data_IF_189621410044
#
_entry.id   IF_189621410044
#
_cell.length_a   1.000
_cell.length_b   1.000
_cell.length_c   1.000
_cell.angle_alpha   90.00
_cell.angle_beta   90.00
_cell.angle_gamma   90.00
#
_symmetry.space_group_name_H-M   'P 1'
#
loop_
_entity.id
_entity.type
_entity.pdbx_description
1 polymer ?
#
# COMPACT_ATOMS: atom_id res chain seq x y z
N UNK A 1 30.26 -13.64 -1.90
CA UNK A 1 28.83 -13.36 -1.44
C UNK A 1 28.66 -13.44 0.18
N UNK A 2 29.59 -14.35 0.52
CA UNK A 2 28.73 -14.44 2.33
C UNK A 2 29.35 -13.29 3.09
N UNK A 3 30.64 -12.82 2.62
CA UNK A 3 30.73 -11.67 2.76
C UNK A 3 29.75 -10.34 2.58
N UNK A 4 29.45 -10.15 1.55
CA UNK A 4 28.71 -9.02 1.57
C UNK A 4 27.31 -9.14 1.24
N UNK A 5 26.53 -10.34 1.93
CA UNK A 5 25.29 -10.72 2.99
C UNK A 5 24.77 -9.88 3.60
N UNK A 6 25.89 -9.41 4.99
CA UNK A 6 26.27 -9.19 6.38
C UNK A 6 26.00 -7.49 5.94
N UNK A 7 26.25 -6.92 4.65
CA UNK A 7 26.92 -5.03 4.36
C UNK A 7 26.10 -4.84 3.54
N UNK A 8 25.68 -5.60 2.44
CA UNK A 8 25.28 -5.18 1.36
C UNK A 8 23.85 -5.22 0.67
N UNK A 9 23.09 -4.87 0.51
CA UNK A 9 21.47 -5.65 -0.27
C UNK A 9 21.77 -6.15 -1.48
N UNK A 10 20.92 -7.00 -2.37
CA UNK A 10 21.13 -7.83 -3.33
C UNK A 10 21.66 -7.01 -4.38
N UNK A 11 21.16 -6.07 -4.74
CA UNK A 11 21.51 -5.07 -5.53
C UNK A 11 22.72 -4.21 -5.61
N UNK A 12 22.76 -3.69 -4.50
CA UNK A 12 24.14 -3.40 -4.31
C UNK A 12 25.58 -4.39 -4.22
N UNK A 13 25.16 -6.00 -4.14
CA UNK A 13 26.66 -7.08 -4.03
C UNK A 13 26.28 -6.97 -5.53
N UNK A 14 25.20 -6.75 -6.35
CA UNK A 14 25.33 -7.55 -7.90
C UNK A 14 26.36 -6.29 -8.80
N UNK A 15 26.23 -4.91 -8.11
CA UNK A 15 26.98 -3.80 -8.38
C UNK A 15 28.36 -4.26 -8.06
N UNK A 16 28.54 -4.81 -6.59
CA UNK A 16 30.09 -5.15 -6.14
C UNK A 16 30.77 -6.10 -7.22
N UNK A 17 29.84 -7.14 -6.94
CA UNK A 17 30.37 -8.03 -8.00
C UNK A 17 30.73 -8.46 -9.59
N UNK A 18 29.87 -6.71 -10.21
CA UNK A 18 30.05 -7.06 -11.87
C UNK A 18 29.37 -7.90 -12.06
N UNK A 19 27.97 -8.59 -11.61
CA UNK A 19 27.04 -9.81 -12.33
C UNK A 19 25.27 -9.39 -12.43
N UNK A 20 24.67 -9.53 -12.59
CA UNK A 20 22.96 -9.43 -12.78
C UNK A 20 22.64 -9.56 -10.93
N UNK A 21 21.86 -8.97 -11.33
CA UNK A 21 21.03 -9.23 -9.76
C UNK A 21 19.89 -10.56 -9.91
N UNK A 22 19.51 -10.71 -10.69
CA UNK A 22 19.33 -12.04 -11.08
C UNK A 22 20.16 -13.28 -10.75
N UNK A 23 21.64 -13.43 -11.02
CA UNK A 23 22.57 -13.72 -10.86
C UNK A 23 22.63 -14.02 -9.01
N UNK A 24 23.09 -13.23 -8.76
CA UNK A 24 22.74 -12.96 -7.14
C UNK A 24 21.97 -13.64 -6.49
N UNK A 25 20.98 -13.46 -6.96
CA UNK A 25 19.90 -13.99 -6.72
C UNK A 25 19.82 -15.82 -6.42
N UNK A 26 20.25 -16.19 -7.87
CA UNK A 26 20.64 -18.02 -8.02
C UNK A 26 21.31 -18.63 -7.15
N UNK A 27 22.55 -17.46 -7.46
CA UNK A 27 23.70 -18.19 -6.45
C UNK A 27 23.32 -17.85 -5.14
N UNK A 28 22.86 -16.80 -4.45
CA UNK A 28 22.50 -16.97 -2.84
C UNK A 28 21.20 -17.97 -2.16
N UNK A 29 20.48 -18.16 -3.54
CA UNK A 29 19.23 -19.40 -3.15
C UNK A 29 19.91 -20.98 -3.02
N UNK A 30 20.75 -20.94 -3.78
CA UNK A 30 21.49 -22.24 -4.11
C UNK A 30 22.65 -22.31 -2.31
N UNK A 31 22.88 -21.29 -2.15
CA UNK A 31 24.00 -21.39 -1.01
C UNK A 31 23.34 -20.79 0.10
N UNK A 32 22.18 -20.79 -0.16
CA UNK A 32 21.07 -20.31 1.63
C UNK A 32 21.54 -18.71 2.11
N UNK A 33 22.45 -17.89 1.26
CA UNK A 33 22.90 -16.42 1.61
C UNK A 33 21.50 -15.69 1.72
N UNK A 34 21.38 -15.01 2.64
CA UNK A 34 20.52 -14.19 3.15
C UNK A 34 21.54 -12.75 2.97
N UNK A 35 20.46 -11.44 1.85
CA UNK A 35 21.19 -10.32 1.67
C UNK A 35 20.03 -9.43 2.95
N UNK A 36 20.71 -8.27 3.21
CA UNK A 36 19.78 -7.04 3.99
C UNK A 36 19.16 -7.04 3.38
N UNK A 37 18.11 -6.71 3.45
CA UNK A 37 16.93 -5.89 2.84
C UNK A 37 17.12 -4.43 2.20
N UNK A 38 16.59 -4.20 1.03
CA UNK A 38 16.66 -2.99 1.08
C UNK A 38 15.70 -1.86 1.30
N UNK A 39 16.44 -0.67 1.62
CA UNK A 39 15.95 0.86 2.61
C UNK A 39 14.63 0.74 2.10
N UNK A 40 14.84 1.33 0.35
CA UNK A 40 14.26 1.38 -0.24
C UNK A 40 13.11 0.72 -1.94
N UNK A 41 12.29 0.58 -1.72
CA UNK A 41 11.10 0.07 -3.31
C UNK A 41 10.89 -1.39 -3.28
N UNK A 42 10.67 -1.62 -1.70
CA UNK A 42 9.71 -2.94 -1.17
C UNK A 42 8.32 -2.44 -1.26
N UNK A 43 7.15 -3.67 -0.60
CA UNK A 43 6.23 -3.01 -0.80
C UNK A 43 5.98 -2.86 0.93
N UNK A 44 6.88 -3.24 1.39
CA UNK A 44 7.07 -2.59 3.03
C UNK A 44 8.11 -1.38 3.22
N UNK A 45 8.55 -0.85 2.32
CA UNK A 45 9.30 0.67 2.08
C UNK A 45 7.89 1.44 2.91
N UNK A 46 8.90 1.85 4.41
CA UNK A 46 8.23 2.69 5.30
C UNK A 46 7.91 4.27 4.73
N UNK A 47 8.89 4.68 3.65
CA UNK A 47 9.02 5.77 2.94
C UNK A 47 7.08 5.69 2.23
N UNK A 48 7.08 4.63 1.51
CA UNK A 48 6.02 4.41 0.51
C UNK A 48 4.89 4.69 2.39
N UNK A 49 4.69 3.85 2.79
CA UNK A 49 3.73 3.26 3.84
C UNK A 49 3.23 4.94 4.21
N UNK A 50 4.37 5.92 4.73
CA UNK A 50 3.99 7.01 5.24
C UNK A 50 3.45 7.89 4.56
N UNK A 51 4.40 7.86 3.30
CA UNK A 51 2.95 8.87 2.01
C UNK A 51 1.73 8.29 1.73
N UNK A 52 1.20 6.87 2.23
CA UNK A 52 0.04 6.31 2.03
C UNK A 52 -0.97 7.10 3.22
N UNK A 53 -0.51 6.89 4.24
CA UNK A 53 -0.71 7.74 5.50
C UNK A 53 -0.85 9.18 5.45
N UNK A 54 -0.04 9.61 4.94
CA UNK A 54 -0.10 10.90 4.88
C UNK A 54 -1.21 11.54 3.97
N UNK A 55 -1.74 10.62 3.21
CA UNK A 55 -2.84 11.34 1.81
C UNK A 55 -4.11 10.22 2.58
N UNK A 56 -3.69 9.06 3.14
CA UNK A 56 -5.25 8.20 4.44
C UNK A 56 -5.90 9.64 4.90
N UNK A 57 -5.11 10.26 6.15
CA UNK A 57 -4.93 11.46 6.90
C UNK A 57 -6.06 12.73 6.23
N UNK A 58 -5.58 13.37 4.88
CA UNK A 58 -6.08 14.28 3.88
C UNK A 58 -7.76 13.69 3.43
N UNK A 59 -7.58 12.09 3.25
CA UNK A 59 -9.21 11.69 2.70
C UNK A 59 -9.87 12.13 3.85
N UNK A 60 -9.64 11.34 5.20
CA UNK A 60 -10.11 10.84 6.44
C UNK A 60 -10.84 12.29 6.34
N UNK A 61 -10.09 13.67 6.41
CA UNK A 61 -11.01 14.81 7.07
C UNK A 61 -12.04 15.36 6.47
N UNK A 62 -11.41 14.81 4.15
CA UNK A 62 -12.87 14.99 3.53
C UNK A 62 -13.93 13.87 3.42
N UNK A 63 -13.57 12.92 4.39
CA UNK A 63 -14.77 12.02 4.32
C UNK A 63 -15.50 12.10 5.49
N UNK A 64 -14.68 13.22 6.58
CA UNK A 64 -15.94 13.32 8.08
C UNK A 64 -16.85 14.06 7.33
N UNK A 65 -16.51 15.75 6.44
CA UNK A 65 -17.06 16.38 5.56
C UNK A 65 -18.41 15.68 4.77
N UNK A 66 -17.85 15.15 3.76
CA UNK A 66 -18.93 13.88 3.10
C UNK A 66 -20.31 13.10 4.15
N UNK A 67 -19.73 12.71 5.37
CA UNK A 67 -20.64 12.03 6.39
C UNK A 67 -21.86 13.73 6.96
N UNK A 68 -21.02 14.63 7.26
CA UNK A 68 -21.85 15.61 7.64
C UNK A 68 -23.08 16.01 6.73
N UNK A 69 -22.54 16.25 5.43
CA UNK A 69 -23.22 16.65 4.14
C UNK A 69 -24.16 15.78 3.69
N UNK A 70 -23.98 14.60 4.16
CA UNK A 70 -25.37 13.00 4.28
C UNK A 70 -24.82 12.46 2.84
N UNK A 71 -23.43 12.42 1.99
CA UNK A 71 -23.00 12.33 0.81
C UNK A 71 -23.25 10.33 1.45
N UNK A 72 -23.81 9.86 -0.21
CA UNK A 72 -23.42 8.28 0.03
C UNK A 72 -22.17 7.68 -0.22
N UNK A 73 -21.86 6.88 0.34
CA UNK A 73 -20.21 6.29 0.05
C UNK A 73 -19.72 6.04 -1.13
N UNK A 74 -20.71 5.73 -2.14
CA UNK A 74 -20.36 5.71 -3.85
C UNK A 74 -19.96 6.89 -4.05
N UNK A 75 -21.07 8.31 -3.93
CA UNK A 75 -20.73 9.29 -4.54
C UNK A 75 -19.29 9.95 -3.53
N UNK A 76 -19.04 9.73 -2.32
CA UNK A 76 -18.06 10.02 -1.82
C UNK A 76 -16.40 9.37 -2.65
N UNK A 77 -16.77 7.86 -2.83
CA UNK A 77 -15.57 7.23 -3.75
C UNK A 77 -15.65 8.24 -5.10
N UNK A 78 -16.13 8.66 -5.62
CA UNK A 78 -16.37 9.14 -6.98
C UNK A 78 -15.86 10.14 -7.12
N UNK A 79 -16.49 10.94 -5.70
CA UNK A 79 -15.57 12.64 -5.40
C UNK A 79 -14.00 12.80 -4.87
N UNK A 80 -13.62 11.86 -4.15
CA UNK A 80 -12.10 11.39 -3.72
C UNK A 80 -11.38 10.71 -4.97
N UNK A 81 -11.57 10.23 -6.53
CA UNK A 81 -11.14 9.03 -7.32
C UNK A 81 -10.68 8.22 -6.58
N UNK A 82 -11.48 7.25 -5.50
CA UNK A 82 -10.35 6.55 -4.67
C UNK A 82 -11.44 4.59 -4.85
N UNK A 83 -11.04 3.87 -4.89
CA UNK A 83 -11.43 2.21 -4.93
C UNK A 83 -12.08 2.33 -3.45
N UNK A 84 -13.06 1.29 -3.47
CA UNK A 84 -13.37 0.97 -2.31
C UNK A 84 -13.21 0.56 -1.37
N UNK A 85 -11.89 -0.35 -1.35
CA UNK A 85 -11.17 -1.42 -0.08
C UNK A 85 -10.14 0.00 0.55
N UNK A 86 -9.63 1.19 -0.86
CA UNK A 86 -9.07 2.53 -0.33
C UNK A 86 -9.65 2.99 0.73
N UNK A 87 -11.41 3.38 0.22
CA UNK A 87 -12.40 4.16 1.56
C UNK A 87 -12.79 3.30 2.85
N UNK A 88 -12.56 1.70 2.56
CA UNK A 88 -12.46 1.09 3.82
C UNK A 88 -11.69 1.01 4.50
N UNK A 89 -10.22 1.27 4.31
CA UNK A 89 -9.06 1.09 4.62
C UNK A 89 -9.17 2.26 5.66
N UNK A 90 -9.81 3.62 5.01
CA UNK A 90 -9.33 5.13 5.66
C UNK A 90 -10.36 5.04 6.95
N UNK A 91 -11.44 4.53 6.29
CA UNK A 91 -12.56 4.49 7.59
C UNK A 91 -12.43 3.82 8.44
N UNK A 92 -11.58 2.84 8.57
CA UNK A 92 -11.33 1.91 9.62
C UNK A 92 -10.03 2.04 10.20
N UNK A 93 -9.14 3.13 9.44
CA UNK A 93 -7.73 3.59 10.35
C UNK A 93 -8.25 4.97 10.94
N UNK A 94 -9.25 5.49 10.70
CA UNK A 94 -9.43 7.01 11.37
C UNK A 94 -10.61 7.02 12.25
N UNK A 95 -11.39 5.61 12.25
CA UNK A 95 -12.68 4.94 13.23
C UNK A 95 -13.79 6.05 13.00
N UNK A 96 -13.72 6.01 12.06
CA UNK A 96 -14.95 6.82 10.71
C UNK A 96 -16.20 5.61 10.80
N UNK A 97 -17.13 6.05 11.43
CA UNK A 97 -18.49 5.52 11.15
C UNK A 97 -19.85 5.96 9.74
N UNK A 98 -18.82 5.49 8.90
CA UNK A 98 -19.58 6.24 7.77
C UNK A 98 -21.02 4.90 7.14
N UNK A 99 -21.77 5.37 7.19
CA UNK A 99 -22.78 4.15 7.06
C UNK A 99 -22.60 3.55 5.36
N UNK A 100 -23.05 1.90 5.64
CA UNK A 100 -22.54 1.37 4.27
C UNK A 100 -23.99 1.87 3.40
N UNK A 101 -23.99 1.93 2.26
CA UNK A 101 -25.13 1.41 1.20
C UNK A 101 -25.81 0.87 1.77
N UNK A 102 -27.44 1.05 2.24
CA UNK A 102 -28.13 0.04 2.13
C UNK A 102 -28.21 -0.64 0.66
N UNK A 103 -28.37 -1.95 0.36
CA UNK A 103 -28.70 -2.38 -0.80
C UNK A 103 -29.92 -1.84 -1.17
N UNK A 104 -30.03 -1.25 -1.74
CA UNK A 104 -31.64 -0.90 -2.70
C UNK A 104 -32.21 -2.14 -3.14
N UNK A 105 -33.18 -2.54 -2.50
CA UNK A 105 -34.26 -3.31 -2.67
C UNK A 105 -34.33 -3.19 -4.59
N UNK A 106 -33.92 -4.28 -5.05
CA UNK A 106 -34.58 -4.31 -6.97
C UNK A 106 -35.88 -3.90 -6.63
N UNK A 107 -36.22 -2.56 -6.68
CA UNK A 107 -37.79 -2.24 -7.35
C UNK A 107 -37.65 -1.73 -8.66
N UNK A 108 -37.19 -2.55 -9.68
CA UNK A 108 -37.55 -2.93 -10.84
C UNK A 108 -38.93 -3.77 -11.18
N UNK A 109 -39.88 -2.88 -11.50
CA UNK A 109 -41.42 -3.61 -10.72
C UNK A 109 -41.60 -3.08 -12.40
N UNK A 110 -42.30 -4.23 -13.36
CA UNK A 110 -42.45 -3.88 -14.46
C UNK A 110 -41.97 -2.84 -15.71
#
# INVERSE_FOLDING_TARGET
MRQLSGTHTQSEAAAALGISRRNVYKHAKLNEITFKKPARGGASDRHRQEQIEARDAKYAERIRAFLELGITRRQACGKLAIGNKAFERIIANHDIDYPKARQGSTSCAA
#
